data_IF_658119146205
#
_entry.id   IF_658119146205
#
_cell.length_a   1.000
_cell.length_b   1.000
_cell.length_c   1.000
_cell.angle_alpha   90.00
_cell.angle_beta   90.00
_cell.angle_gamma   90.00
#
_symmetry.space_group_name_H-M   'P 1'
#
loop_
_entity.id
_entity.type
_entity.pdbx_description
1 polymer ?
#
# COMPACT_ATOMS: atom_id res chain seq x y z
N UNK A 1 -4.62 -18.85 15.69
CA UNK A 1 -5.55 -19.88 16.23
C UNK A 1 -5.12 -20.10 17.80
N UNK A 2 -4.29 -20.19 18.43
CA UNK A 2 -4.21 -20.70 19.88
C UNK A 2 -4.00 -19.73 20.70
N UNK A 3 -4.04 -18.55 20.33
CA UNK A 3 -4.21 -17.42 21.40
C UNK A 3 -5.54 -17.16 20.99
N UNK A 4 -6.86 -17.28 20.57
CA UNK A 4 -8.05 -17.13 20.25
C UNK A 4 -8.59 -18.12 21.73
N UNK A 5 -7.96 -19.19 21.69
CA UNK A 5 -8.52 -19.93 22.32
C UNK A 5 -7.79 -20.54 23.72
N UNK A 6 -6.89 -19.27 24.46
CA UNK A 6 -6.35 -19.40 25.48
C UNK A 6 -7.31 -18.27 25.72
N UNK A 7 -7.70 -16.70 25.16
CA UNK A 7 -8.69 -15.99 25.53
C UNK A 7 -9.71 -16.67 26.20
N UNK A 8 -10.44 -17.53 24.80
CA UNK A 8 -11.72 -18.32 25.50
C UNK A 8 -11.59 -18.78 26.94
N UNK A 9 -10.55 -19.58 27.05
CA UNK A 9 -10.43 -20.72 27.86
C UNK A 9 -10.19 -19.94 29.42
N UNK A 10 -9.30 -18.51 29.20
CA UNK A 10 -9.48 -17.64 30.40
C UNK A 10 -10.62 -17.11 30.85
N UNK A 11 -11.84 -16.63 29.75
CA UNK A 11 -12.72 -16.26 29.89
C UNK A 11 -14.19 -17.02 30.42
N UNK A 12 -14.38 -18.04 30.21
CA UNK A 12 -14.72 -18.90 30.58
C UNK A 12 -14.38 -19.85 32.57
N UNK A 13 -12.86 -19.45 32.25
CA UNK A 13 -12.03 -19.70 33.57
C UNK A 13 -12.89 -18.41 34.74
N UNK A 14 -12.86 -17.39 34.07
CA UNK A 14 -13.16 -16.42 34.85
C UNK A 14 -14.64 -16.44 35.32
N UNK A 15 -15.41 -16.90 34.55
CA UNK A 15 -16.95 -16.81 34.50
C UNK A 15 -17.40 -17.83 35.51
N UNK A 16 -16.69 -19.09 35.41
CA UNK A 16 -17.06 -20.53 36.48
C UNK A 16 -16.53 -19.88 37.79
N UNK A 17 -15.43 -19.04 37.85
CA UNK A 17 -15.19 -18.50 39.46
C UNK A 17 -15.64 -18.01 39.81
N UNK A 18 -16.40 -16.64 39.27
CA UNK A 18 -17.04 -16.06 39.82
C UNK A 18 -18.67 -16.26 40.25
N UNK A 19 -19.47 -17.21 39.27
CA UNK A 19 -20.12 -18.23 39.42
C UNK A 19 -20.28 -18.78 41.14
N UNK A 20 -19.02 -19.67 40.94
CA UNK A 20 -18.35 -20.71 42.03
C UNK A 20 -19.01 -19.69 43.56
N UNK A 21 -17.94 -18.22 43.46
CA UNK A 21 -17.63 -17.53 44.51
C UNK A 21 -19.00 -16.88 44.86
N UNK A 22 -19.91 -16.26 44.22
CA UNK A 22 -21.28 -15.93 44.73
C UNK A 22 -22.21 -17.02 44.89
N UNK A 23 -22.01 -18.53 44.46
CA UNK A 23 -23.15 -19.70 45.40
C UNK A 23 -22.63 -19.67 46.31
N UNK A 24 -21.24 -19.76 47.22
CA UNK A 24 -20.13 -20.16 47.88
C UNK A 24 -20.76 -18.90 49.24
N UNK A 25 -20.46 -18.03 48.70
CA UNK A 25 -20.78 -16.69 49.53
C UNK A 25 -22.39 -16.81 50.19
N UNK A 26 -23.51 -17.13 49.41
CA UNK A 26 -24.54 -17.24 49.35
C UNK A 26 -25.34 -18.45 50.46
N UNK A 27 -24.31 -19.33 50.46
CA UNK A 27 -24.04 -20.74 51.15
C UNK A 27 -24.13 -20.89 52.66
N UNK A 28 -22.40 -19.92 52.69
CA UNK A 28 -21.65 -19.60 53.73
C UNK A 28 -22.52 -18.50 54.71
N UNK A 29 -22.84 -17.68 54.44
CA UNK A 29 -23.04 -16.77 55.62
C UNK A 29 -24.58 -16.96 55.71
N UNK A 30 -25.43 -17.26 55.11
CA UNK A 30 -26.87 -18.19 56.41
C UNK A 30 -26.85 -18.92 57.12
N UNK A 31 -25.78 -20.07 57.57
CA UNK A 31 -25.68 -21.16 58.55
C UNK A 31 -24.75 -19.69 59.39
N UNK A 32 -23.72 -19.09 59.15
CA UNK A 32 -22.92 -18.57 60.62
C UNK A 32 -23.69 -17.08 60.75
N UNK A 33 -24.53 -16.27 59.78
CA UNK A 33 -24.99 -15.47 60.87
C UNK A 33 -26.28 -15.95 61.87
N UNK A 34 -27.13 -17.31 61.57
CA UNK A 34 -28.07 -17.54 62.83
C UNK A 34 -27.16 -18.09 63.93
N UNK A 35 -26.53 -18.52 64.05
CA UNK A 35 -25.24 -19.37 64.64
C UNK A 35 -24.78 -17.92 66.00
N UNK A 36 -24.22 -16.43 65.07
CA UNK A 36 -23.81 -15.39 65.47
C UNK A 36 -24.83 -14.75 66.23
N UNK A 37 -26.02 -14.64 65.66
CA UNK A 37 -26.96 -13.68 66.42
C UNK A 37 -27.34 -14.24 67.73
N UNK A 38 -27.53 -15.93 67.51
CA UNK A 38 -28.08 -16.93 68.90
C UNK A 38 -27.22 -15.95 70.03
N UNK A 39 -25.64 -16.04 69.73
CA UNK A 39 -24.67 -15.97 70.87
C UNK A 39 -25.37 -15.07 71.11
N UNK A 40 -25.00 -13.46 70.43
CA UNK A 40 -25.14 -12.13 70.79
C UNK A 40 -26.73 -12.06 72.14
N UNK A 41 -27.88 -12.84 71.33
CA UNK A 41 -28.75 -12.51 72.05
C UNK A 41 -29.31 -13.26 73.39
N UNK A 42 -28.23 -14.42 73.28
CA UNK A 42 -28.18 -15.19 74.93
C UNK A 42 -27.23 -14.18 75.56
N UNK A 43 -26.56 -13.59 75.11
CA UNK A 43 -25.46 -13.16 76.20
C UNK A 43 -26.83 -11.42 76.57
N UNK A 44 -27.31 -10.81 75.82
CA UNK A 44 -28.50 -9.85 75.47
C UNK A 44 -29.31 -10.01 77.24
N UNK A 45 -30.13 -11.48 76.83
CA UNK A 45 -30.73 -11.41 77.56
C UNK A 45 -29.87 -11.91 79.31
N UNK A 46 -28.89 -12.36 79.14
CA UNK A 46 -28.00 -12.76 80.83
C UNK A 46 -27.66 -10.95 81.45
N UNK A 47 -27.46 -9.92 80.76
CA UNK A 47 -27.47 -8.49 80.58
C UNK A 47 -28.21 -8.26 81.70
N UNK A 48 -29.97 -8.02 80.55
CA UNK A 48 -30.96 -7.89 80.84
C UNK A 48 -31.22 -8.38 82.33
N UNK A 49 -31.18 -10.10 82.69
CA UNK A 49 -31.06 -10.52 84.03
C UNK A 49 -30.46 -9.74 85.14
N UNK A 50 -28.93 -9.99 84.71
CA UNK A 50 -28.28 -9.30 85.92
C UNK A 50 -28.92 -7.58 86.05
N UNK A 51 -28.72 -6.33 85.01
CA UNK A 51 -29.48 -5.51 85.50
C UNK A 51 -31.12 -5.19 86.19
N UNK A 52 -31.18 -6.44 86.81
CA UNK A 52 -32.97 -6.94 87.03
C UNK A 52 -34.28 -6.39 86.44
N UNK A 53 -33.83 -5.86 85.12
CA UNK A 53 -34.98 -5.85 84.02
C UNK A 53 -35.78 -6.96 84.18
N UNK A 54 -35.60 -8.19 83.84
CA UNK A 54 -36.25 -9.25 83.65
C UNK A 54 -35.89 -10.33 85.17
N UNK A 55 -36.65 -11.23 86.07
CA UNK A 55 -36.68 -12.34 86.26
C UNK A 55 -35.15 -13.85 85.90
N UNK A 56 -34.67 -14.33 86.80
CA UNK A 56 -34.31 -15.34 86.76
C UNK A 56 -35.06 -16.27 85.77
N UNK A 57 -36.58 -16.58 86.01
CA UNK A 57 -37.48 -17.25 85.71
C UNK A 57 -37.62 -16.82 84.38
N UNK A 58 -37.89 -15.69 83.78
CA UNK A 58 -38.56 -14.87 82.54
C UNK A 58 -37.03 -15.21 81.94
N UNK A 59 -35.83 -14.96 82.22
CA UNK A 59 -34.81 -15.10 81.62
C UNK A 59 -33.99 -16.78 80.91
N UNK A 60 -34.49 -17.37 81.81
CA UNK A 60 -34.64 -18.81 81.66
C UNK A 60 -35.68 -19.76 80.14
N UNK A 61 -36.76 -18.79 80.42
CA UNK A 61 -37.55 -19.00 79.40
C UNK A 61 -37.61 -18.10 78.26
N UNK A 62 -36.86 -17.45 77.82
CA UNK A 62 -36.36 -16.48 77.27
C UNK A 62 -34.95 -17.12 76.40
N UNK A 63 -34.17 -17.96 77.19
CA UNK A 63 -33.39 -18.79 75.80
C UNK A 63 -33.60 -20.20 75.75
N UNK A 64 -34.64 -20.42 76.34
CA UNK A 64 -35.09 -21.79 75.79
C UNK A 64 -35.79 -21.88 74.55
N UNK A 65 -36.80 -20.88 74.60
CA UNK A 65 -37.50 -20.15 73.40
C UNK A 65 -36.49 -19.45 72.52
N UNK A 66 -35.18 -18.99 72.40
CA UNK A 66 -34.04 -18.95 71.77
C UNK A 66 -33.81 -20.10 71.32
N UNK A 67 -33.29 -20.83 71.91
CA UNK A 67 -32.53 -22.80 71.52
C UNK A 67 -33.71 -23.24 70.72
N UNK A 68 -34.99 -23.22 70.96
CA UNK A 68 -36.21 -23.35 70.03
C UNK A 68 -36.59 -23.39 68.60
N UNK A 69 -36.25 -21.59 68.78
CA UNK A 69 -36.05 -20.86 67.39
C UNK A 69 -35.03 -21.21 66.29
N UNK A 70 -34.07 -21.68 67.11
CA UNK A 70 -32.60 -21.86 66.30
C UNK A 70 -32.81 -23.50 65.85
N UNK A 71 -33.18 -24.35 66.64
CA UNK A 71 -33.65 -25.88 66.33
C UNK A 71 -34.57 -25.96 65.16
N UNK A 72 -35.84 -24.80 65.02
CA UNK A 72 -36.81 -24.93 64.19
C UNK A 72 -35.96 -24.11 62.80
N UNK A 73 -35.30 -23.40 62.75
CA UNK A 73 -34.55 -22.94 62.18
C UNK A 73 -33.12 -23.70 61.02
N UNK A 74 -32.39 -24.56 62.19
CA UNK A 74 -31.80 -25.53 61.83
C UNK A 74 -32.25 -26.69 61.15
N UNK A 75 -33.35 -27.19 61.55
CA UNK A 75 -34.22 -28.54 61.11
C UNK A 75 -33.95 -28.18 59.11
N UNK A 76 -33.79 -29.34 58.19
CA UNK A 76 -33.45 -29.41 57.24
C UNK A 76 -35.11 -29.31 56.77
N UNK A 77 -35.93 -28.71 56.04
CA UNK A 77 -37.01 -28.18 56.05
C UNK A 77 -38.07 -29.57 55.34
N UNK A 78 -38.40 -30.67 56.55
CA UNK A 78 -38.69 -31.78 55.61
C UNK A 78 -40.66 -31.39 55.98
N UNK A 79 -40.97 -30.69 54.66
CA UNK A 79 -42.15 -30.85 53.52
C UNK A 79 -43.41 -30.64 54.91
N UNK A 80 -43.64 -29.60 55.04
CA UNK A 80 -45.08 -28.78 55.14
C UNK A 80 -45.41 -27.27 55.79
N UNK A 81 -45.90 -26.52 54.43
CA UNK A 81 -45.91 -25.38 54.95
C UNK A 81 -45.42 -23.79 54.09
N UNK A 82 -46.21 -23.66 52.71
CA UNK A 82 -45.87 -22.80 51.66
C UNK A 82 -44.09 -22.85 51.36
N UNK A 83 -43.72 -23.29 50.15
CA UNK A 83 -43.03 -22.70 49.17
C UNK A 83 -43.61 -20.72 49.30
N UNK A 84 -43.24 -20.32 49.42
CA UNK A 84 -43.08 -18.72 49.09
C UNK A 84 -41.56 -19.65 48.59
N UNK A 85 -41.80 -20.13 46.94
CA UNK A 85 -40.74 -20.05 46.45
C UNK A 85 -40.58 -18.74 45.86
N UNK A 86 -39.78 -18.34 46.62
CA UNK A 86 -38.63 -17.14 46.20
C UNK A 86 -38.06 -17.69 44.66
N UNK A 87 -39.06 -18.15 44.03
CA UNK A 87 -38.11 -18.22 42.40
C UNK A 87 -36.57 -17.28 41.75
N UNK A 88 -35.89 -17.35 43.28
CA UNK A 88 -34.78 -16.56 42.14
C UNK A 88 -33.51 -17.67 42.13
N UNK A 89 -34.26 -19.04 41.92
CA UNK A 89 -33.20 -20.12 41.35
C UNK A 89 -32.85 -20.15 39.94
N UNK A 90 -33.72 -19.29 38.69
CA UNK A 90 -33.55 -19.14 37.50
C UNK A 90 -33.23 -17.51 36.89
N UNK A 91 -33.77 -16.40 37.93
CA UNK A 91 -33.40 -15.20 37.26
C UNK A 91 -32.06 -14.81 37.22
N UNK A 92 -30.75 -15.10 38.51
CA UNK A 92 -29.61 -14.63 37.87
C UNK A 92 -28.68 -15.58 37.24
N UNK A 93 -28.81 -16.91 36.85
CA UNK A 93 -28.32 -17.94 35.89
C UNK A 93 -29.00 -16.93 34.43
N UNK A 94 -30.23 -16.49 33.78
CA UNK A 94 -31.27 -16.54 32.96
C UNK A 94 -30.35 -15.10 32.44
N UNK A 95 -30.26 -14.20 33.67
CA UNK A 95 -29.63 -13.00 33.22
C UNK A 95 -28.40 -12.84 33.05
N UNK A 96 -27.12 -13.67 33.83
CA UNK A 96 -25.69 -13.99 33.66
C UNK A 96 -25.88 -14.54 32.05
N UNK A 97 -26.53 -15.13 31.82
CA UNK A 97 -26.93 -16.03 30.29
C UNK A 97 -27.07 -14.57 29.13
N UNK A 98 -27.86 -14.19 30.19
CA UNK A 98 -28.26 -12.64 28.76
C UNK A 98 -27.23 -11.81 29.11
N UNK A 99 -26.81 -11.26 29.87
CA UNK A 99 -25.68 -10.59 29.92
C UNK A 99 -24.34 -10.93 28.78
N UNK A 100 -24.02 -12.55 28.57
CA UNK A 100 -23.05 -13.16 28.47
C UNK A 100 -23.51 -12.89 26.63
N UNK A 101 -24.78 -13.06 26.76
CA UNK A 101 -25.02 -13.01 25.03
C UNK A 101 -25.44 -12.13 24.52
N UNK A 102 -25.49 -10.86 25.19
CA UNK A 102 -25.38 -9.89 24.96
C UNK A 102 -24.36 -8.87 24.42
N UNK A 103 -23.05 -9.61 25.42
CA UNK A 103 -21.99 -9.15 25.37
C UNK A 103 -21.25 -9.17 23.92
N UNK A 104 -20.96 -11.17 24.14
CA UNK A 104 -20.57 -11.20 22.97
C UNK A 104 -20.88 -11.00 21.67
N UNK A 105 -22.85 -11.02 21.29
CA UNK A 105 -23.07 -10.61 20.06
C UNK A 105 -22.92 -9.28 19.76
N UNK A 106 -23.20 -8.14 20.74
CA UNK A 106 -22.81 -7.17 21.24
C UNK A 106 -21.16 -6.24 20.89
N UNK A 107 -20.02 -7.39 21.28
CA UNK A 107 -18.53 -7.40 20.66
C UNK A 107 -18.66 -7.94 19.80
N UNK A 108 -18.93 -8.50 18.88
CA UNK A 108 -19.08 -9.27 17.74
C UNK A 108 -19.21 -7.81 16.65
N UNK A 109 -20.88 -7.57 16.54
CA UNK A 109 -21.38 -6.22 16.34
C UNK A 109 -20.54 -5.11 16.13
N UNK A 110 -20.06 -4.80 17.09
CA UNK A 110 -19.06 -3.29 17.24
C UNK A 110 -17.98 -3.62 16.85
N UNK A 111 -17.40 -4.92 16.43
CA UNK A 111 -16.32 -5.23 15.77
C UNK A 111 -16.43 -5.26 14.43
N UNK A 112 -17.90 -5.68 13.87
CA UNK A 112 -18.14 -6.28 12.33
C UNK A 112 -18.10 -4.36 12.28
N UNK A 113 -18.64 -3.30 12.91
CA UNK A 113 -18.88 -2.17 12.62
C UNK A 113 -17.67 -1.27 12.42
N UNK A 114 -17.15 -1.63 13.89
CA UNK A 114 -15.48 -0.24 13.74
C UNK A 114 -14.52 -1.02 13.25
N UNK A 115 -14.48 -2.44 13.49
CA UNK A 115 -12.75 -3.18 13.22
C UNK A 115 -12.63 -2.98 11.44
N UNK A 116 -11.76 -3.90 11.37
CA UNK A 116 -10.95 -4.05 9.93
C UNK A 116 -11.30 -5.43 9.59
N UNK A 117 -12.31 -5.87 9.85
CA UNK A 117 -12.89 -7.27 9.20
C UNK A 117 -12.93 -7.62 7.57
N UNK A 118 -12.96 -6.90 6.97
CA UNK A 118 -12.58 -6.59 5.91
C UNK A 118 -11.48 -6.39 5.29
N UNK A 119 -10.81 -5.76 6.23
CA UNK A 119 -9.00 -5.51 5.69
C UNK A 119 -8.30 -7.21 6.17
N UNK A 120 -8.57 -8.17 7.47
CA UNK A 120 -8.31 -8.55 7.33
C UNK A 120 -8.73 -9.57 6.61
N UNK A 121 -9.55 -10.00 5.73
CA UNK A 121 -9.94 -10.94 5.78
C UNK A 121 -9.09 -10.71 3.94
N UNK A 122 -9.42 -9.83 3.51
CA UNK A 122 -8.23 -9.23 2.46
C UNK A 122 -6.74 -9.52 2.53
N UNK A 123 -6.26 -9.20 3.63
CA UNK A 123 -4.63 -9.35 3.38
C UNK A 123 -4.60 -10.82 3.48
N UNK A 124 -5.46 -11.88 3.89
CA UNK A 124 -5.24 -13.29 4.19
C UNK A 124 -5.23 -13.62 2.88
N UNK A 125 -6.09 -13.52 2.44
CA UNK A 125 -6.39 -13.88 0.61
C UNK A 125 -5.48 -13.38 0.24
N UNK A 126 -4.48 -12.55 -0.17
CA UNK A 126 -3.47 -11.80 -0.90
C UNK A 126 -2.27 -12.32 -0.25
N UNK A 127 -2.12 -13.02 0.70
CA UNK A 127 -0.93 -13.51 1.27
C UNK A 127 -1.10 -14.98 0.72
N UNK A 128 -2.41 -15.76 0.64
CA UNK A 128 -2.91 -16.72 0.04
C UNK A 128 -2.62 -16.53 -1.71
N UNK A 129 -2.36 -15.79 -2.25
CA UNK A 129 -2.29 -15.80 -3.79
C UNK A 129 -4.00 -16.14 -4.34
N UNK A 130 -4.71 -15.96 -3.35
CA UNK A 130 -6.40 -16.46 -4.18
C UNK A 130 -6.97 -14.83 -4.33
N UNK A 131 -6.68 -13.96 -4.34
CA UNK A 131 -7.21 -12.24 -4.91
C UNK A 131 -7.47 -12.68 -6.11
N UNK A 132 -8.18 -11.95 -6.56
CA UNK A 132 -9.18 -12.00 -8.04
C UNK A 132 -8.38 -10.47 -8.54
N UNK A 133 -8.44 -9.92 -9.44
CA UNK A 133 -8.51 -8.63 -10.30
C UNK A 133 -9.71 -7.85 -9.30
N UNK A 134 -11.05 -8.15 -9.91
CA UNK A 134 -12.28 -7.68 -9.58
C UNK A 134 -11.97 -7.26 -7.44
N UNK A 135 -11.69 -8.51 -6.89
CA UNK A 135 -11.54 -8.08 -5.53
C UNK A 135 -10.55 -7.49 -4.50
N UNK A 136 -9.37 -7.07 -5.48
CA UNK A 136 -8.18 -6.07 -5.85
C UNK A 136 -9.39 -4.65 -5.99
N UNK A 137 -9.96 -4.72 -6.76
CA UNK A 137 -10.46 -3.30 -6.82
C UNK A 137 -11.55 -2.95 -6.32
N UNK A 138 -12.47 -3.90 -5.38
CA UNK A 138 -13.54 -3.45 -4.76
C UNK A 138 -13.23 -3.06 -3.44
N UNK A 139 -11.83 -3.78 -3.00
CA UNK A 139 -11.11 -3.62 -1.58
C UNK A 139 -10.93 -2.02 -1.87
N UNK A 140 -10.07 -2.00 -3.20
CA UNK A 140 -9.34 -0.23 -2.86
C UNK A 140 -10.74 0.42 -2.60
N UNK A 141 -11.84 0.17 -3.79
CA UNK A 141 -12.85 0.92 -3.56
C UNK A 141 -13.28 1.21 -2.02
N UNK A 142 -13.78 0.38 -1.54
CA UNK A 142 -14.25 -0.07 -0.08
C UNK A 142 -13.50 0.84 0.88
N UNK A 143 -11.72 0.86 0.88
CA UNK A 143 -10.86 1.53 1.59
C UNK A 143 -10.76 3.34 1.22
N UNK A 144 -10.99 3.69 0.28
CA UNK A 144 -11.43 4.87 -0.66
C UNK A 144 -12.84 5.31 0.08
N UNK A 145 -13.78 4.95 -0.02
CA UNK A 145 -14.98 5.36 0.53
C UNK A 145 -15.03 5.43 1.95
N UNK A 146 -14.35 4.57 2.94
CA UNK A 146 -14.39 4.61 4.12
C UNK A 146 -13.09 5.65 4.61
N UNK A 147 -12.03 5.89 3.91
CA UNK A 147 -10.91 6.67 4.66
C UNK A 147 -10.95 7.79 4.10
N UNK A 148 -11.92 8.02 3.11
CA UNK A 148 -11.71 9.21 2.49
C UNK A 148 -10.37 10.32 2.62
N UNK A 149 -9.03 9.33 2.17
CA UNK A 149 -7.58 9.88 1.89
C UNK A 149 -7.11 10.06 0.58
N UNK A 150 -6.42 10.59 0.05
CA UNK A 150 -6.00 10.79 -1.12
C UNK A 150 -4.93 9.65 -1.39
N UNK A 151 -4.37 9.25 -0.98
CA UNK A 151 -3.33 7.97 -1.50
C UNK A 151 -4.62 6.98 -1.14
N UNK A 152 -5.91 6.33 -0.87
CA UNK A 152 -6.43 5.70 -0.74
C UNK A 152 -7.25 5.71 -2.16
N UNK A 153 -7.75 6.84 -2.72
CA UNK A 153 -8.05 7.13 -3.95
C UNK A 153 -7.29 7.01 -5.17
N UNK A 154 -5.77 7.70 -4.82
CA UNK A 154 -5.11 7.39 -5.71
C UNK A 154 -4.61 5.81 -6.20
N UNK A 155 -4.47 5.04 -5.09
CA UNK A 155 -4.70 3.15 -5.30
C UNK A 155 -5.70 3.17 -6.57
N UNK A 156 -7.32 3.34 -6.19
CA UNK A 156 -8.34 3.13 -6.96
C UNK A 156 -7.73 3.69 -8.48
N UNK A 157 -7.43 4.67 -8.80
CA UNK A 157 -6.90 5.64 -9.83
C UNK A 157 -5.85 4.50 -10.57
N UNK A 158 -4.95 4.07 -10.02
CA UNK A 158 -3.85 3.22 -10.45
C UNK A 158 -4.55 1.78 -10.64
N UNK A 159 -5.28 1.46 -10.31
CA UNK A 159 -5.52 -0.07 -10.08
C UNK A 159 -6.69 -0.19 -11.85
N UNK A 160 -7.55 1.30 -12.04
CA UNK A 160 -8.19 1.86 -13.41
C UNK A 160 -7.23 1.80 -14.16
N UNK A 161 -6.38 2.66 -14.17
CA UNK A 161 -5.31 3.13 -14.95
C UNK A 161 -4.48 1.27 -15.77
N UNK A 162 -4.24 0.89 -14.89
CA UNK A 162 -3.69 -0.77 -14.87
C UNK A 162 -4.54 -1.76 -16.42
N UNK A 163 -6.49 -1.40 -15.65
CA UNK A 163 -7.55 -1.61 -16.53
C UNK A 163 -7.44 -1.55 -17.55
N UNK A 164 -6.90 -0.14 -18.11
CA UNK A 164 -7.09 1.00 -19.42
C UNK A 164 -8.58 1.53 -18.66
N UNK A 165 -8.84 2.16 -17.74
CA UNK A 165 -10.18 2.44 -17.75
C UNK A 165 -9.90 3.58 -17.19
N UNK A 166 -9.73 4.47 -17.72
CA UNK A 166 -8.82 6.09 -18.15
C UNK A 166 -10.07 6.79 -17.40
N UNK A 167 -11.65 6.43 -17.81
CA UNK A 167 -12.79 7.43 -17.19
C UNK A 167 -12.74 7.36 -15.61
N UNK A 168 -13.14 6.00 -15.52
CA UNK A 168 -12.34 5.67 -13.71
C UNK A 168 -11.27 6.27 -13.03
N UNK A 169 -10.11 6.18 -13.74
CA UNK A 169 -8.75 6.79 -13.25
C UNK A 169 -9.23 8.18 -12.96
N UNK A 170 -9.50 8.72 -14.35
CA UNK A 170 -10.24 10.32 -13.67
C UNK A 170 -10.64 10.42 -12.70
N UNK A 171 -11.98 9.62 -12.33
CA UNK A 171 -13.16 9.98 -11.05
C UNK A 171 -12.09 9.51 -9.58
N UNK A 172 -11.32 8.72 -10.05
CA UNK A 172 -10.51 8.75 -8.81
C UNK A 172 -9.48 9.51 -8.54
N UNK A 173 -8.56 10.07 -9.23
CA UNK A 173 -7.92 10.76 -9.07
C UNK A 173 -8.18 12.52 -8.67
N UNK A 174 -9.81 13.12 -9.30
CA UNK A 174 -10.23 13.81 -8.40
C UNK A 174 -10.88 13.73 -7.64
N UNK A 175 -11.10 12.59 -6.93
CA UNK A 175 -11.31 12.12 -5.89
C UNK A 175 -10.18 12.54 -4.55
N UNK A 176 -9.10 11.92 -5.30
CA UNK A 176 -7.91 11.93 -4.88
C UNK A 176 -7.28 13.77 -4.36
N UNK A 177 -7.75 14.71 -5.57
CA UNK A 177 -7.79 16.31 -5.82
C UNK A 177 -8.75 16.70 -4.64
N UNK A 178 -9.30 16.49 -3.75
CA UNK A 178 -10.53 17.01 -3.50
C UNK A 178 -10.20 17.13 -1.86
N UNK A 179 -9.17 16.48 -1.06
CA UNK A 179 -8.75 17.50 0.06
C UNK A 179 -6.85 16.46 -0.19
N UNK A 180 -6.24 17.49 -1.50
CA UNK A 180 -4.87 17.26 -1.60
C UNK A 180 -3.87 16.48 -0.53
N UNK A 181 -2.62 15.77 -0.50
CA UNK A 181 -1.84 15.92 0.21
C UNK A 181 -1.26 17.21 0.56
N UNK A 182 -0.38 17.49 1.79
CA UNK A 182 -0.04 19.00 2.30
C UNK A 182 1.25 19.08 1.70
N UNK A 183 2.09 17.86 1.14
CA UNK A 183 2.86 18.20 0.82
C UNK A 183 2.86 18.47 -1.13
N UNK A 184 3.02 19.89 -1.83
CA UNK A 184 2.79 20.03 -3.14
C UNK A 184 3.78 19.10 -4.38
N UNK A 185 4.60 18.32 -3.15
CA UNK A 185 5.49 17.21 -4.57
C UNK A 185 4.21 16.07 -4.99
N UNK A 186 3.94 15.51 -3.56
CA UNK A 186 2.95 14.56 -3.63
C UNK A 186 1.54 14.77 -4.38
N UNK A 187 1.23 16.50 -4.31
CA UNK A 187 -0.30 16.74 -5.20
C UNK A 187 0.34 16.62 -6.86
N UNK A 188 1.82 16.91 -7.16
CA UNK A 188 2.24 16.96 -8.24
C UNK A 188 1.79 15.21 -9.08
N UNK A 189 2.27 14.66 -8.26
CA UNK A 189 2.55 12.82 -8.50
C UNK A 189 0.61 12.41 -8.97
N UNK A 190 -0.21 12.96 -8.00
CA UNK A 190 -1.49 12.57 -8.83
C UNK A 190 -1.74 13.37 -9.98
N UNK A 191 -1.79 14.46 -9.90
CA UNK A 191 -1.82 15.59 -11.14
C UNK A 191 -1.28 15.46 -12.60
N UNK A 192 0.29 14.61 -12.44
CA UNK A 192 0.71 13.66 -13.67
C UNK A 192 0.12 12.82 -14.06
N UNK A 193 -0.44 11.62 -13.23
CA UNK A 193 -0.81 10.44 -13.78
C UNK A 193 -2.77 10.99 -14.21
N UNK A 194 -3.06 11.80 -12.89
CA UNK A 194 -4.27 12.71 -14.02
C UNK A 194 -4.01 12.87 -15.52
N UNK A 195 -3.03 13.90 -15.70
CA UNK A 195 -3.05 14.72 -16.83
C UNK A 195 -3.12 13.12 -18.22
N UNK A 196 -2.24 12.45 -17.84
CA UNK A 196 -2.12 11.47 -18.89
C UNK A 196 -3.31 10.44 -18.46
N UNK A 197 -4.00 10.29 -17.60
CA UNK A 197 -5.44 9.52 -17.98
C UNK A 197 -6.91 10.40 -18.97
N UNK A 198 -6.13 11.91 -18.31
CA UNK A 198 -7.56 12.45 -19.23
C UNK A 198 -6.94 12.86 -20.78
N UNK A 199 -5.82 11.99 -20.84
CA UNK A 199 -5.03 12.63 -22.45
C UNK A 199 -5.74 11.17 -23.24
N UNK A 200 -5.34 9.97 -22.35
CA UNK A 200 -5.94 8.73 -22.73
C UNK A 200 -7.29 8.48 -23.29
N UNK A 201 -7.85 9.20 -22.10
CA UNK A 201 -9.68 8.98 -22.00
C UNK A 201 -9.79 9.38 -23.18
N UNK A 202 -9.56 10.41 -23.55
CA UNK A 202 -9.27 11.41 -24.80
C UNK A 202 -9.14 10.92 -26.40
N UNK A 203 -8.48 9.64 -26.20
CA UNK A 203 -8.23 9.20 -27.61
C UNK A 203 -6.86 10.06 -28.11
N UNK A 204 -6.03 10.32 -26.79
CA UNK A 204 -4.75 11.06 -27.15
C UNK A 204 -4.68 12.47 -27.94
N UNK A 205 -6.07 13.25 -27.95
CA UNK A 205 -6.27 14.31 -28.53
C UNK A 205 -6.41 15.54 -27.04
N UNK A 206 -5.97 16.55 -27.69
CA UNK A 206 -5.76 18.20 -26.66
C UNK A 206 -7.22 18.23 -26.41
N UNK A 207 -7.36 18.54 -24.71
CA UNK A 207 -8.90 19.06 -24.26
C UNK A 207 -8.64 20.21 -23.16
N UNK A 208 -9.00 20.89 -23.21
CA UNK A 208 -8.92 22.27 -22.47
C UNK A 208 -8.87 21.83 -20.88
N UNK A 209 -9.20 20.80 -20.46
CA UNK A 209 -8.91 20.22 -18.78
C UNK A 209 -7.55 20.33 -18.86
N UNK A 210 -6.97 18.94 -19.80
CA UNK A 210 -5.85 18.93 -20.05
C UNK A 210 -4.93 19.38 -19.89
N UNK A 211 -5.13 21.13 -20.61
CA UNK A 211 -4.20 22.30 -20.31
C UNK A 211 -4.02 22.72 -18.88
N UNK A 212 -5.54 22.67 -18.64
CA UNK A 212 -5.65 23.57 -17.01
C UNK A 212 -4.55 22.63 -16.10
N UNK A 213 -5.05 21.35 -15.82
CA UNK A 213 -3.79 20.20 -15.37
C UNK A 213 -2.22 20.36 -15.89
N UNK A 214 -1.94 20.58 -16.72
CA UNK A 214 -0.43 20.88 -17.19
C UNK A 214 -0.12 22.42 -16.95
N UNK A 215 -0.69 22.93 -16.90
CA UNK A 215 -0.49 24.68 -16.11
C UNK A 215 -0.31 24.25 -14.58
N UNK A 216 -1.07 23.47 -14.25
CA UNK A 216 -0.94 23.72 -12.50
C UNK A 216 0.03 22.67 -12.09
N UNK A 217 0.62 21.56 -13.29
CA UNK A 217 1.73 20.68 -13.11
C UNK A 217 2.98 21.87 -12.43
N UNK A 218 3.02 22.54 -13.90
CA UNK A 218 4.32 23.44 -14.04
C UNK A 218 4.45 24.21 -13.38
N UNK A 219 3.37 25.01 -12.84
CA UNK A 219 3.53 25.78 -11.39
C UNK A 219 4.15 25.41 -10.39
N UNK A 220 4.00 24.21 -10.24
CA UNK A 220 4.27 23.37 -8.64
C UNK A 220 6.08 23.16 -9.17
N UNK A 221 6.06 22.02 -10.17
CA UNK A 221 7.05 21.22 -10.60
C UNK A 221 7.49 21.74 -12.41
N UNK A 222 8.02 23.23 -12.60
CA UNK A 222 8.28 23.80 -14.04
C UNK A 222 9.69 22.35 -15.30
N UNK A 223 9.84 21.18 -13.90
CA UNK A 223 10.84 20.73 -14.66
C UNK A 223 10.15 19.22 -15.01
N UNK A 224 9.26 19.17 -14.72
CA UNK A 224 8.18 17.80 -14.57
C UNK A 224 8.06 17.31 -16.14
N UNK A 225 9.17 16.08 -16.68
CA UNK A 225 9.72 15.91 -17.54
C UNK A 225 8.02 14.88 -18.97
N UNK A 226 7.16 14.29 -17.62
CA UNK A 226 5.83 14.18 -18.21
C UNK A 226 4.72 15.24 -18.49
N UNK A 227 4.72 15.95 -17.94
CA UNK A 227 3.96 17.51 -18.20
C UNK A 227 4.65 17.88 -19.48
N UNK A 228 5.51 18.24 -19.20
CA UNK A 228 6.55 18.56 -20.85
C UNK A 228 6.57 18.21 -21.81
N UNK A 229 5.92 17.01 -21.89
CA UNK A 229 5.86 15.65 -22.73
C UNK A 229 4.51 15.68 -23.15
N UNK A 230 3.75 16.44 -22.12
CA UNK A 230 1.99 16.81 -22.46
C UNK A 230 2.08 17.64 -23.33
N UNK A 231 2.64 19.29 -22.84
CA UNK A 231 2.52 20.41 -23.14
C UNK A 231 3.31 20.41 -24.74
N UNK A 232 4.04 19.85 -24.73
CA UNK A 232 4.61 20.34 -26.67
C UNK A 232 3.67 19.24 -27.19
N UNK A 233 2.97 18.08 -26.69
CA UNK A 233 1.28 17.88 -27.61
C UNK A 233 0.73 19.19 -27.43
N UNK A 234 0.23 19.84 -26.54
CA UNK A 234 -0.40 20.96 -26.78
C UNK A 234 -0.22 21.95 -27.76
N UNK A 235 1.22 22.68 -27.67
CA UNK A 235 1.83 22.71 -28.79
C UNK A 235 1.43 22.63 -29.99
N UNK A 236 2.33 21.68 -30.02
CA UNK A 236 2.00 21.13 -31.91
C UNK A 236 0.40 20.95 -32.40
N UNK A 237 -0.44 20.78 -31.60
CA UNK A 237 -1.58 20.47 -32.19
C UNK A 237 -2.33 22.04 -32.31
N UNK A 238 -2.05 23.09 -31.61
CA UNK A 238 -2.48 24.61 -31.85
C UNK A 238 -1.52 25.00 -32.97
N UNK A 239 -0.45 24.12 -33.80
CA UNK A 239 0.24 25.05 -34.77
C UNK A 239 2.04 25.45 -34.08
N UNK A 240 2.15 25.59 -33.00
CA UNK A 240 3.30 26.40 -32.44
C UNK A 240 4.11 25.14 -32.25
N UNK A 241 4.78 25.10 -33.76
CA UNK A 241 5.57 23.92 -33.82
C UNK A 241 7.05 23.96 -33.08
N UNK A 242 6.93 25.44 -33.17
CA UNK A 242 8.61 25.91 -32.72
C UNK A 242 8.94 25.59 -30.91
N UNK A 243 7.36 25.80 -30.50
CA UNK A 243 7.45 26.13 -29.02
C UNK A 243 7.42 23.99 -28.56
N UNK A 244 6.57 23.79 -29.49
CA UNK A 244 6.50 22.01 -29.11
C UNK A 244 8.06 21.17 -29.02
N UNK A 245 9.06 22.04 -30.13
CA UNK A 245 10.11 21.24 -30.11
C UNK A 245 10.96 21.57 -28.85
N UNK A 246 10.96 22.96 -28.69
CA UNK A 246 11.42 23.47 -27.05
C UNK A 246 11.13 22.89 -25.88
N UNK A 247 10.04 22.12 -25.39
CA UNK A 247 9.39 22.07 -24.70
C UNK A 247 9.90 20.92 -24.79
N UNK A 248 9.37 19.60 -25.67
CA UNK A 248 10.21 18.52 -25.71
C UNK A 248 11.54 18.13 -25.72
N UNK A 249 12.28 18.71 -26.00
CA UNK A 249 13.70 18.97 -25.89
C UNK A 249 13.91 19.69 -24.02
N UNK A 250 13.10 20.15 -23.72
CA UNK A 250 12.98 20.20 -22.07
C UNK A 250 12.86 19.13 -21.49
N UNK A 251 11.80 18.31 -21.43
CA UNK A 251 11.11 17.40 -21.27
C UNK A 251 12.35 15.84 -21.28
N UNK A 252 13.04 16.13 -22.29
CA UNK A 252 14.17 14.79 -22.30
C UNK A 252 15.47 15.43 -21.75
N UNK A 253 15.16 16.61 -21.33
CA UNK A 253 16.60 17.05 -20.74
C UNK A 253 16.46 16.75 -18.98
N UNK A 254 15.48 16.94 -18.68
CA UNK A 254 14.70 16.73 -17.08
C UNK A 254 14.23 15.04 -17.00
N UNK A 255 14.68 13.76 -17.88
CA UNK A 255 14.63 13.04 -17.22
C UNK A 255 13.75 12.04 -17.91
N UNK A 256 13.23 11.87 -19.00
CA UNK A 256 11.95 11.32 -20.24
C UNK A 256 12.51 9.97 -19.76
N UNK A 257 11.70 9.13 -19.60
CA UNK A 257 12.39 7.11 -19.96
C UNK A 257 12.70 7.11 -20.96
N UNK A 258 13.39 6.18 -21.29
CA UNK A 258 14.02 5.66 -22.86
C UNK A 258 13.10 5.76 -23.71
N UNK A 259 11.80 4.85 -23.43
CA UNK A 259 10.76 4.93 -24.22
C UNK A 259 9.88 6.34 -24.40
N UNK A 260 9.84 6.86 -23.61
CA UNK A 260 9.12 8.38 -23.50
C UNK A 260 9.94 9.31 -24.45
N UNK A 261 11.59 9.46 -24.16
CA UNK A 261 12.37 9.95 -25.11
C UNK A 261 12.33 9.60 -26.89
N UNK A 262 12.45 8.22 -27.19
CA UNK A 262 11.97 7.81 -28.56
C UNK A 262 10.78 8.31 -29.04
N UNK A 263 9.23 8.52 -28.34
CA UNK A 263 8.64 9.09 -28.52
C UNK A 263 8.48 10.71 -28.69
N UNK A 264 9.47 11.21 -27.81
CA UNK A 264 9.38 12.67 -27.83
C UNK A 264 10.25 13.32 -29.19
N UNK A 265 11.37 12.41 -29.59
CA UNK A 265 12.54 12.52 -30.68
C UNK A 265 11.92 12.41 -32.40
N UNK A 266 10.98 11.54 -31.84
CA UNK A 266 10.05 11.67 -32.87
C UNK A 266 9.06 12.80 -33.22
N UNK A 267 8.23 13.08 -32.15
CA UNK A 267 7.48 14.51 -32.46
C UNK A 267 8.44 15.60 -32.73
N UNK A 268 9.59 16.09 -31.78
CA UNK A 268 10.84 16.89 -32.60
C UNK A 268 10.99 16.71 -33.93
N UNK A 269 11.42 15.51 -34.74
CA UNK A 269 11.49 15.96 -36.01
C UNK A 269 9.87 15.82 -37.02
N UNK A 270 9.24 15.37 -36.14
CA UNK A 270 7.70 15.67 -37.24
C UNK A 270 7.72 17.02 -37.36
N UNK A 271 7.86 17.74 -36.03
CA UNK A 271 7.40 19.30 -35.76
C UNK A 271 8.54 20.12 -36.52
N UNK A 272 9.89 19.88 -36.70
CA UNK A 272 10.63 20.34 -37.89
C UNK A 272 10.61 20.33 -38.85
N UNK A 273 9.93 19.32 -39.52
CA UNK A 273 9.53 19.27 -40.98
C UNK A 273 8.54 19.61 -41.57
N UNK A 274 7.28 19.79 -40.02
CA UNK A 274 6.00 20.33 -40.40
C UNK A 274 5.80 21.81 -40.65
N UNK A 275 6.59 22.15 -39.83
CA UNK A 275 7.17 23.86 -39.03
C UNK A 275 8.32 24.46 -39.95
N UNK A 276 8.96 23.67 -40.67
CA UNK A 276 10.11 24.30 -41.47
C UNK A 276 10.87 24.76 -40.75
N UNK A 277 10.85 24.00 -39.26
CA UNK A 277 12.41 24.29 -38.05
C UNK A 277 13.88 24.23 -38.33
N UNK A 278 14.44 25.00 -39.07
CA UNK A 278 16.01 24.14 -38.86
C UNK A 278 16.96 24.32 -37.56
N UNK A 279 17.97 23.61 -37.60
CA UNK A 279 18.83 23.25 -36.40
C UNK A 279 19.60 24.74 -36.42
N UNK A 280 19.67 25.40 -36.95
CA UNK A 280 19.81 27.12 -36.58
C UNK A 280 19.07 27.80 -36.10
N UNK A 281 17.55 27.45 -36.17
CA UNK A 281 16.83 28.27 -35.62
C UNK A 281 16.31 27.75 -34.05
N UNK A 282 15.91 26.07 -33.95
CA UNK A 282 16.55 25.53 -32.26
C UNK A 282 17.42 24.72 -32.87
N UNK A 283 18.79 24.70 -31.98
CA UNK A 283 19.65 23.58 -32.40
C UNK A 283 18.85 22.23 -31.61
N UNK A 284 19.80 21.16 -32.06
CA UNK A 284 19.10 19.55 -32.05
C UNK A 284 20.13 19.42 -30.80
N UNK A 285 19.06 18.71 -29.94
CA UNK A 285 19.62 17.88 -28.67
C UNK A 285 20.63 16.85 -28.82
N UNK A 286 20.11 16.25 -30.07
CA UNK A 286 21.66 15.33 -30.74
C UNK A 286 22.69 16.14 -31.04
N UNK A 287 23.77 16.54 -31.01
CA UNK A 287 24.76 17.45 -31.65
C UNK A 287 25.71 16.40 -31.60
N UNK A 288 26.25 15.16 -31.34
CA UNK A 288 27.17 14.36 -31.63
C UNK A 288 26.64 12.64 -31.51
N UNK A 289 26.91 12.16 -32.64
CA UNK A 289 26.61 10.75 -32.75
C UNK A 289 28.21 9.93 -33.56
N UNK A 290 28.16 8.58 -32.89
CA UNK A 290 28.39 7.40 -33.71
C UNK A 290 27.54 6.24 -34.23
N UNK A 291 27.58 6.16 -35.80
CA UNK A 291 26.98 5.50 -36.70
C UNK A 291 27.60 3.77 -36.72
N UNK A 292 27.34 2.98 -35.76
CA UNK A 292 27.80 1.31 -35.73
C UNK A 292 27.06 0.51 -37.22
N UNK A 293 27.32 -0.55 -37.70
CA UNK A 293 26.83 -1.28 -38.28
C UNK A 293 27.44 -2.95 -37.65
N UNK A 294 27.25 -3.89 -37.37
CA UNK A 294 27.46 -4.96 -36.58
C UNK A 294 27.00 -6.29 -37.35
N UNK A 295 28.23 -7.16 -37.55
CA UNK A 295 28.25 -8.62 -38.22
C UNK A 295 28.49 -9.52 -37.22
N UNK A 296 27.53 -10.36 -37.14
CA UNK A 296 27.99 -11.62 -36.20
C UNK A 296 27.94 -13.07 -36.87
N UNK A 297 29.56 -13.59 -36.29
CA UNK A 297 29.91 -14.79 -37.04
C UNK A 297 29.24 -15.38 -36.02
N UNK A 298 28.72 -16.82 -36.81
CA UNK A 298 28.28 -17.90 -36.13
C UNK A 298 26.85 -17.67 -35.08
N UNK A 299 26.27 -16.78 -35.77
CA UNK A 299 24.87 -16.05 -35.03
C UNK A 299 23.93 -17.88 -34.16
N UNK A 300 23.80 -18.89 -34.66
CA UNK A 300 23.56 -19.65 -33.72
C UNK A 300 23.76 -20.45 -32.62
N UNK A 301 25.02 -19.77 -32.48
CA UNK A 301 25.46 -19.61 -30.90
C UNK A 301 24.54 -19.24 -29.94
N UNK A 302 23.80 -18.04 -30.30
CA UNK A 302 22.68 -16.70 -29.84
C UNK A 302 21.72 -17.53 -28.71
N UNK A 303 21.66 -16.90 -27.67
CA UNK A 303 20.22 -17.70 -27.01
C UNK A 303 19.21 -16.69 -27.35
N UNK A 304 17.76 -16.99 -27.25
CA UNK A 304 16.53 -16.32 -27.62
C UNK A 304 16.75 -15.07 -26.65
N UNK A 305 17.76 -14.60 -25.45
CA UNK A 305 17.26 -14.20 -24.47
C UNK A 305 18.43 -13.50 -24.54
N UNK A 306 19.31 -13.14 -25.49
CA UNK A 306 20.74 -12.90 -25.78
C UNK A 306 20.35 -11.11 -25.46
N UNK A 307 21.26 -10.20 -25.06
CA UNK A 307 21.59 -9.11 -24.82
C UNK A 307 22.56 -8.56 -25.34
N UNK A 308 23.01 -7.21 -26.28
CA UNK A 308 23.83 -6.84 -26.49
C UNK A 308 23.72 -5.32 -25.82
N UNK A 309 25.07 -5.31 -24.78
CA UNK A 309 25.64 -3.55 -24.59
C UNK A 309 26.56 -2.99 -24.92
N UNK A 310 26.21 -2.07 -25.94
CA UNK A 310 27.53 -1.15 -26.27
C UNK A 310 27.34 -0.14 -26.00
N UNK A 311 28.94 -0.09 -25.68
CA UNK A 311 29.65 1.02 -24.75
C UNK A 311 30.37 1.76 -25.20
N UNK A 312 30.47 2.93 -24.93
CA UNK A 312 31.56 4.13 -25.57
C UNK A 312 32.21 4.63 -24.53
N UNK A 313 33.68 4.27 -24.49
CA UNK A 313 34.71 4.61 -23.19
C UNK A 313 35.77 5.37 -23.53
N UNK A 314 35.80 6.59 -22.69
CA UNK A 314 37.13 7.19 -23.04
C UNK A 314 38.61 6.26 -22.25
N UNK A 315 39.45 6.58 -23.16
CA UNK A 315 40.87 6.19 -23.06
C UNK A 315 41.42 6.24 -21.89
N UNK A 316 41.92 5.03 -21.04
CA UNK A 316 42.17 5.24 -19.55
C UNK A 316 40.95 5.21 -18.59
N UNK A 317 39.82 5.54 -19.11
CA UNK A 317 38.26 5.44 -17.78
C UNK A 317 37.78 4.16 -17.79
N UNK A 318 37.46 3.42 -17.08
CA UNK A 318 36.93 1.85 -16.67
C UNK A 318 35.23 2.45 -16.95
N UNK A 319 34.99 3.49 -16.60
CA UNK A 319 33.38 3.89 -17.06
C UNK A 319 32.92 4.07 -18.36
N UNK A 320 31.82 3.86 -18.81
CA UNK A 320 31.51 4.15 -19.89
C UNK A 320 31.07 6.10 -19.84
N UNK A 321 30.80 6.55 -20.88
CA UNK A 321 30.43 7.79 -21.09
C UNK A 321 29.20 7.85 -22.01
N UNK A 322 28.93 6.29 -22.60
CA UNK A 322 27.63 6.14 -23.44
C UNK A 322 27.12 5.10 -23.55
N UNK A 323 26.15 3.81 -23.00
CA UNK A 323 25.77 2.79 -23.14
C UNK A 323 24.01 2.61 -23.92
N UNK A 324 24.06 1.63 -25.20
CA UNK A 324 23.14 1.73 -25.96
C UNK A 324 22.43 0.05 -25.53
N UNK A 325 21.70 -0.15 -24.52
CA UNK A 325 21.06 -1.89 -24.60
C UNK A 325 20.21 -2.31 -25.73
N UNK A 326 20.60 -3.42 -26.26
CA UNK A 326 20.28 -4.14 -27.95
C UNK A 326 19.85 -5.75 -28.06
N UNK A 327 18.91 -5.61 -28.32
CA UNK A 327 18.47 -7.01 -28.84
C UNK A 327 18.88 -7.09 -29.84
N UNK A 328 18.44 -8.74 -30.39
CA UNK A 328 19.24 -9.49 -31.28
C UNK A 328 18.98 -8.48 -32.61
N UNK A 329 17.43 -8.80 -32.92
CA UNK A 329 17.06 -7.98 -34.27
C UNK A 329 17.18 -6.22 -34.30
N UNK A 330 17.56 -5.68 -33.09
CA UNK A 330 18.26 -4.28 -32.96
C UNK A 330 19.66 -3.85 -33.47
N UNK A 331 20.58 -4.79 -33.03
CA UNK A 331 21.71 -4.87 -33.79
C UNK A 331 22.36 -5.18 -34.89
N UNK A 332 21.48 -5.85 -35.27
CA UNK A 332 21.63 -6.36 -37.10
C UNK A 332 20.85 -5.12 -37.89
N UNK A 333 20.77 -4.25 -37.43
CA UNK A 333 20.22 -2.51 -38.09
C UNK A 333 21.26 -2.01 -37.87
N UNK A 334 21.75 -0.42 -38.19
CA UNK A 334 21.57 0.35 -38.52
C UNK A 334 21.69 1.06 -36.82
N UNK A 335 23.13 1.20 -35.69
CA UNK A 335 22.87 1.73 -34.72
C UNK A 335 23.76 3.00 -34.38
N UNK A 336 22.45 4.15 -34.07
CA UNK A 336 23.02 5.22 -33.15
C UNK A 336 23.52 4.89 -32.06
N UNK A 337 24.81 5.60 -31.56
CA UNK A 337 25.36 6.10 -30.19
C UNK A 337 25.06 7.71 -30.19
N UNK A 338 24.15 8.03 -29.48
CA UNK A 338 24.36 9.68 -29.26
C UNK A 338 24.97 10.21 -27.83
N UNK A 339 24.76 11.35 -27.74
CA UNK A 339 24.98 12.46 -26.36
C UNK A 339 24.10 12.06 -25.36
N UNK A 340 22.97 11.97 -26.01
CA UNK A 340 21.65 11.09 -25.06
C UNK A 340 22.00 10.10 -24.36
N UNK A 341 22.79 8.99 -24.66
CA UNK A 341 22.53 7.43 -24.04
C UNK A 341 23.84 7.22 -23.29
N UNK A 342 24.07 8.80 -22.56
CA UNK A 342 24.92 8.82 -21.35
C UNK A 342 24.04 8.39 -20.31
N UNK A 343 25.18 7.96 -18.98
CA UNK A 343 24.27 7.23 -17.69
C UNK A 343 24.20 7.66 -16.56
N UNK A 344 25.35 9.14 -16.62
CA UNK A 344 25.34 10.28 -15.61
C UNK A 344 25.18 11.22 -15.92
N UNK A 345 24.70 12.63 -15.38
CA UNK A 345 25.51 14.03 -15.79
C UNK A 345 26.81 13.98 -15.43
N UNK A 346 27.14 14.65 -17.11
CA UNK A 346 28.47 15.18 -16.48
C UNK A 346 29.07 14.96 -18.19
N UNK A 347 30.31 14.17 -18.70
CA UNK A 347 30.84 13.68 -19.55
C UNK A 347 30.28 12.93 -20.52
N UNK A 348 30.03 13.35 -22.04
CA UNK A 348 29.04 12.76 -23.01
C UNK A 348 30.10 12.28 -24.21
N UNK A 349 29.10 12.19 -25.17
CA UNK A 349 29.67 11.70 -26.25
C UNK A 349 29.79 13.46 -26.96
N UNK A 350 29.35 14.41 -26.32
CA UNK A 350 29.35 15.80 -27.07
C UNK A 350 31.27 16.28 -27.06
N UNK A 351 31.17 15.68 -25.56
CA UNK A 351 32.99 16.66 -25.43
C UNK A 351 34.42 15.16 -25.40
N UNK A 352 33.27 14.91 -25.93
CA UNK A 352 34.87 13.49 -26.40
C UNK A 352 35.31 13.86 -28.13
N UNK A 353 36.74 13.72 -28.25
CA UNK A 353 36.88 13.72 -29.60
C UNK A 353 37.36 12.22 -30.32
N UNK A 354 37.56 11.14 -29.37
CA UNK A 354 37.40 10.12 -29.68
C UNK A 354 37.30 8.85 -28.25
N UNK A 355 36.93 7.73 -28.86
CA UNK A 355 35.94 7.29 -27.91
C UNK A 355 36.51 5.16 -28.31
N UNK A 356 36.75 4.13 -27.45
CA UNK A 356 36.90 3.14 -27.63
C UNK A 356 35.58 2.66 -27.42
N UNK A 357 35.13 1.92 -28.27
CA UNK A 357 33.92 1.12 -28.33
C UNK A 357 34.07 -0.53 -28.12
N UNK A 358 33.34 -0.82 -27.47
CA UNK A 358 33.42 -2.14 -26.42
C UNK A 358 31.73 -2.67 -26.21
N UNK A 359 31.67 -3.75 -27.06
CA UNK A 359 30.37 -4.53 -27.18
C UNK A 359 30.56 -5.52 -26.07
N UNK A 360 29.29 -5.82 -24.98
CA UNK A 360 29.10 -7.11 -24.60
C UNK A 360 27.98 -7.32 -24.44
N UNK A 361 28.09 -9.23 -24.60
CA UNK A 361 26.92 -9.80 -24.68
C UNK A 361 26.51 -10.22 -23.11
N UNK A 362 25.49 -10.74 -22.75
CA UNK A 362 24.72 -10.91 -21.91
C UNK A 362 23.43 -11.50 -21.77
N UNK A 363 23.00 -12.23 -20.74
CA UNK A 363 21.67 -12.86 -20.78
C UNK A 363 20.67 -11.57 -20.20
N UNK A 364 19.05 -10.95 -20.63
CA UNK A 364 18.35 -10.67 -20.23
C UNK A 364 17.80 -11.29 -18.20
N UNK A 365 17.86 -12.71 -18.42
CA UNK A 365 18.21 -13.47 -17.20
C UNK A 365 18.91 -12.48 -15.85
N UNK A 366 19.72 -12.30 -16.40
CA UNK A 366 21.25 -12.01 -15.93
C UNK A 366 20.63 -10.73 -14.73
N UNK A 367 21.29 -10.95 -13.30
CA UNK A 367 20.68 -9.83 -12.25
C UNK A 367 21.82 -8.47 -12.81
N UNK A 368 22.93 -8.57 -13.37
CA UNK A 368 23.82 -7.45 -13.49
C UNK A 368 24.38 -7.54 -15.64
N UNK A 369 23.58 -7.16 -15.98
CA UNK A 369 24.73 -7.40 -17.47
C UNK A 369 25.17 -6.36 -17.83
N UNK A 370 25.72 -5.52 -16.90
CA UNK A 370 27.32 -4.94 -17.34
C UNK A 370 28.35 -5.96 -17.08
N UNK A 371 27.92 -7.11 -16.24
CA UNK A 371 29.36 -8.16 -16.08
C UNK A 371 29.27 -9.16 -17.24
N UNK A 372 28.36 -8.90 -18.14
CA UNK A 372 28.41 -9.66 -19.82
C UNK A 372 29.42 -9.47 -20.14
N UNK A 373 30.20 -10.53 -21.14
CA UNK A 373 31.29 -11.18 -21.77
C UNK A 373 31.59 -10.27 -22.64
N UNK A 374 32.81 -9.37 -23.04
CA UNK A 374 32.84 -8.42 -24.22
C UNK A 374 33.52 -9.41 -25.24
N UNK A 375 32.99 -8.93 -26.73
CA UNK A 375 32.92 -10.16 -27.40
C UNK A 375 33.23 -9.55 -28.84
N UNK A 376 33.37 -7.54 -28.96
CA UNK A 376 34.46 -6.95 -30.00
C UNK A 376 34.74 -5.76 -29.04
N UNK A 377 35.59 -4.99 -29.52
CA UNK A 377 36.10 -4.04 -29.19
C UNK A 377 36.77 -3.01 -30.34
N UNK A 378 36.57 -2.10 -30.76
CA UNK A 378 37.29 -0.79 -31.58
C UNK A 378 37.70 0.66 -30.57
N UNK A 379 38.70 0.66 -30.97
CA UNK A 379 39.76 1.40 -30.31
C UNK A 379 39.68 2.91 -31.10
N UNK A 380 40.17 4.29 -30.87
CA UNK A 380 40.15 5.19 -30.90
C UNK A 380 39.16 5.91 -32.34
N UNK A 381 38.06 5.83 -31.90
CA UNK A 381 36.63 6.10 -32.65
C UNK A 381 36.52 7.43 -32.48
N UNK A 382 36.50 7.84 -33.76
CA UNK A 382 36.01 9.51 -34.05
C UNK A 382 34.84 9.70 -33.31
N UNK A 383 34.56 10.45 -32.48
CA UNK A 383 32.50 11.02 -32.62
C UNK A 383 31.83 11.96 -33.55
N UNK A 384 31.23 12.04 -33.84
CA UNK A 384 30.29 12.97 -35.00
C UNK A 384 30.96 12.99 -36.08
N UNK A 385 31.43 11.68 -36.91
CA UNK A 385 31.80 11.80 -38.04
C UNK A 385 30.50 11.02 -38.69
N UNK A 386 30.58 11.66 -40.43
CA UNK A 386 29.20 10.97 -40.64
C UNK A 386 30.11 9.67 -41.92
N UNK A 387 30.86 8.78 -40.87
CA UNK A 387 31.17 7.50 -41.14
C UNK A 387 30.37 6.17 -40.71
N UNK A 388 30.07 5.34 -41.16
CA UNK A 388 29.99 4.09 -40.42
C UNK A 388 31.32 3.26 -39.82
N UNK A 389 30.80 2.83 -38.78
CA UNK A 389 31.86 1.72 -37.99
C UNK A 389 31.32 0.37 -38.39
N UNK A 390 32.20 -0.41 -38.79
CA UNK A 390 31.81 -1.98 -39.11
C UNK A 390 32.76 -2.78 -37.80
N UNK A 391 31.71 -3.64 -37.28
CA UNK A 391 32.30 -4.01 -36.17
C UNK A 391 31.74 -5.46 -36.24
N UNK A 392 32.68 -6.26 -36.55
CA UNK A 392 32.25 -8.35 -36.46
C UNK A 392 32.31 -8.25 -34.83
N UNK A 393 31.28 -9.31 -34.74
CA UNK A 393 31.20 -9.91 -33.75
C UNK A 393 31.75 -11.50 -33.88
N UNK A 394 32.41 -12.10 -32.90
CA UNK A 394 32.82 -13.35 -32.96
C UNK A 394 32.32 -13.82 -32.15
N UNK A 395 31.41 -15.40 -31.87
CA UNK A 395 30.72 -15.58 -31.01
C UNK A 395 31.48 -17.27 -30.68
#
# INVERSE_FOLDING_TARGET
>A
MLSWILMGAILVLSLTYVAYYVKQTMAEDAESDLVNFSKVRAAEIDEECQSGRISDAEASVLKADLVTEISLASEPANNLGRKFTQDSGRLPSQMFALILVTATLGSVALYQYLGFSKEVIFTERMQQGSITQEGMSDFLLYRAEKNQRPQDWFFVAQDKVSQQDYLGAQFAFEQALKNPPEDPNDVVVILTEYAQSIFFANQRKVDPKLESVIAQILAIDANNSTALGLQGIIEFDRGAYREAVLVWQQAIKFGASIAEREGLLQGIQQAREIGGITQEQVPSLISHKIKLSFSIENPEKLTADAVFLVYAKLPLRPMPIAIKRLRQDALLSQVELTNLDNLMPGMTLAEAQKVDLVVKLASSSDQDLTKGLEIAKLKDVLVNQNKVFHISIEL
#
